data_IF_836255080594
#
_entry.id   IF_836255080594
#
_cell.length_a   1.000
_cell.length_b   1.000
_cell.length_c   1.000
_cell.angle_alpha   90.00
_cell.angle_beta   90.00
_cell.angle_gamma   90.00
#
_symmetry.space_group_name_H-M   'P 1'
#
loop_
_entity.id
_entity.type
_entity.pdbx_description
1 polymer ?
#
# COMPACT_ATOMS: atom_id res chain seq x y z
N UNK A 1 -4.19 15.17 -0.60
CA UNK A 1 -4.25 13.49 -0.03
C UNK A 1 -4.66 12.52 -1.10
N UNK A 2 -5.75 12.17 -1.73
CA UNK A 2 -5.89 11.07 -2.32
C UNK A 2 -5.41 10.94 -3.99
N UNK A 3 -5.13 12.26 -4.57
CA UNK A 3 -4.21 11.96 -5.72
C UNK A 3 -2.63 11.32 -5.69
N UNK A 4 -2.19 12.23 -4.06
CA UNK A 4 -0.56 11.86 -4.14
C UNK A 4 -0.81 10.05 -3.60
N UNK A 5 -1.51 9.94 -3.25
CA UNK A 5 -1.92 8.65 -2.62
C UNK A 5 -1.91 7.61 -4.10
N UNK A 6 -3.20 7.74 -5.03
CA UNK A 6 -3.02 7.08 -6.14
C UNK A 6 -1.79 7.27 -6.64
N UNK A 7 -1.15 8.41 -7.16
CA UNK A 7 0.63 8.56 -7.65
C UNK A 7 1.39 7.30 -7.18
N UNK A 8 1.71 7.69 -5.27
CA UNK A 8 2.43 6.34 -5.01
C UNK A 8 1.72 5.22 -5.23
N UNK A 9 0.69 4.50 -4.54
CA UNK A 9 0.20 3.51 -4.70
C UNK A 9 0.00 2.82 -6.30
N UNK A 10 -0.13 3.75 -7.18
CA UNK A 10 -0.06 2.82 -8.03
C UNK A 10 0.75 3.13 -9.57
N UNK A 11 2.12 3.58 -9.30
CA UNK A 11 3.15 4.90 -10.39
C UNK A 11 4.72 4.05 -9.21
N UNK A 12 3.98 4.33 -7.49
CA UNK A 12 5.67 3.56 -6.89
C UNK A 12 5.46 2.45 -6.59
N UNK A 13 4.33 1.59 -6.36
CA UNK A 13 4.41 0.32 -5.43
C UNK A 13 5.10 -0.37 -6.40
N UNK A 14 5.67 -1.51 -6.43
CA UNK A 14 6.48 -2.51 -6.97
C UNK A 14 5.45 -3.77 -7.86
N UNK A 15 4.20 -3.54 -7.37
CA UNK A 15 3.28 -4.80 -7.68
C UNK A 15 2.69 -4.05 -9.24
N UNK A 16 2.21 -2.89 -8.56
CA UNK A 16 1.35 -2.55 -9.95
C UNK A 16 2.13 -1.37 -10.96
N UNK A 17 3.63 -1.10 -10.58
CA UNK A 17 4.46 -0.57 -11.47
C UNK A 17 5.44 -1.30 -12.22
N UNK A 18 5.29 -3.02 -11.62
CA UNK A 18 6.02 -3.66 -12.66
C UNK A 18 5.16 -4.48 -13.41
N UNK A 19 3.71 -4.81 -13.33
CA UNK A 19 2.32 -4.64 -14.20
C UNK A 19 2.49 -3.84 -15.61
N UNK A 20 2.56 -2.35 -15.30
CA UNK A 20 2.75 -1.41 -16.29
C UNK A 20 4.37 -1.39 -17.22
N UNK A 21 4.99 -1.80 -16.44
CA UNK A 21 6.41 -2.01 -17.34
C UNK A 21 6.63 -3.53 -17.99
N UNK A 22 5.44 -4.31 -17.91
CA UNK A 22 5.44 -5.33 -18.37
C UNK A 22 5.20 -5.24 -20.13
N UNK A 23 4.34 -4.12 -20.38
CA UNK A 23 3.25 -3.87 -21.77
C UNK A 23 4.96 -3.37 -22.35
N UNK A 24 4.58 -3.71 -23.55
CA UNK A 24 5.49 -3.97 -24.94
C UNK A 24 5.48 -2.20 -25.30
N UNK A 25 4.88 -1.05 -24.98
CA UNK A 25 4.57 0.09 -24.85
C UNK A 25 4.02 0.95 -24.37
N UNK A 26 4.26 2.44 -24.56
CA UNK A 26 3.90 3.57 -23.68
C UNK A 26 2.69 3.40 -24.10
N UNK A 27 1.86 3.67 -24.75
CA UNK A 27 0.67 3.66 -25.63
C UNK A 27 -0.30 2.15 -24.82
N UNK A 28 -0.04 1.07 -24.86
CA UNK A 28 -0.58 -0.27 -24.33
C UNK A 28 -0.63 0.38 -22.37
N UNK A 29 0.60 0.86 -22.45
CA UNK A 29 1.14 0.84 -20.81
C UNK A 29 -0.15 2.41 -19.97
N UNK A 30 -0.67 2.92 -21.35
CA UNK A 30 -1.52 3.65 -20.95
C UNK A 30 -3.14 3.42 -21.38
N UNK A 31 -3.49 3.25 -22.07
CA UNK A 31 -4.28 2.11 -22.63
C UNK A 31 -4.84 1.40 -21.04
N UNK A 32 -3.92 0.59 -20.76
CA UNK A 32 -3.95 -0.15 -19.35
C UNK A 32 -4.52 0.12 -18.19
N UNK A 33 -4.12 1.45 -18.03
CA UNK A 33 -3.93 2.30 -16.32
C UNK A 33 -5.78 3.31 -16.63
N UNK A 34 -5.62 3.24 -18.04
CA UNK A 34 -7.22 4.39 -18.45
C UNK A 34 -8.05 3.30 -18.19
N UNK A 35 -7.94 1.77 -18.91
CA UNK A 35 -9.14 1.06 -18.71
C UNK A 35 -8.97 0.36 -17.39
N UNK A 36 -8.34 -0.13 -16.39
CA UNK A 36 -8.39 0.04 -15.30
C UNK A 36 -8.77 0.91 -14.07
N UNK A 37 -8.44 2.14 -14.23
CA UNK A 37 -9.21 3.48 -13.33
C UNK A 37 -10.68 3.43 -14.00
N UNK A 38 -10.76 3.20 -15.23
CA UNK A 38 -12.22 2.79 -15.55
C UNK A 38 -12.99 1.71 -14.93
N UNK A 39 -12.34 0.61 -14.71
CA UNK A 39 -13.30 -0.50 -14.05
C UNK A 39 -13.17 -0.24 -12.39
N UNK A 40 -11.96 0.38 -11.98
CA UNK A 40 -11.88 0.75 -10.50
C UNK A 40 -13.14 1.65 -9.82
N UNK A 41 -12.96 2.84 -10.57
CA UNK A 41 -14.36 3.73 -10.13
C UNK A 41 -15.59 2.98 -10.52
N UNK A 42 -16.09 2.59 -11.54
CA UNK A 42 -17.40 1.54 -11.36
C UNK A 42 -17.51 0.94 -9.95
N UNK A 43 -16.44 -0.01 -9.63
CA UNK A 43 -16.52 -1.03 -8.52
C UNK A 43 -16.57 -0.02 -7.49
N UNK A 44 -15.80 0.90 -7.31
CA UNK A 44 -16.23 1.54 -6.04
C UNK A 44 -17.46 2.23 -5.77
N UNK A 45 -18.23 2.72 -6.38
CA UNK A 45 -18.75 3.56 -6.56
C UNK A 45 -20.26 2.03 -6.51
N UNK A 46 -19.61 1.42 -6.94
CA UNK A 46 -21.11 -0.59 -6.67
C UNK A 46 -20.72 -1.05 -4.97
N UNK A 47 -19.22 -1.13 -4.86
CA UNK A 47 -19.21 -1.64 -3.30
C UNK A 47 -19.66 -0.19 -2.49
N UNK A 48 -19.09 1.05 -2.98
CA UNK A 48 -19.92 1.95 -1.62
C UNK A 48 -21.51 2.24 -1.81
N UNK A 49 -22.24 1.73 -2.66
CA UNK A 49 -23.74 1.65 -2.98
C UNK A 49 -23.95 0.48 -2.15
N UNK A 50 -23.46 -1.07 -2.34
CA UNK A 50 -23.68 -1.65 -1.39
C UNK A 50 -23.99 -1.68 0.20
N UNK A 51 -22.35 -0.85 0.57
CA UNK A 51 -22.32 -0.92 1.92
C UNK A 51 -23.14 -0.08 2.15
N UNK A 52 -23.81 0.90 1.70
CA UNK A 52 -24.95 1.75 2.49
C UNK A 52 -26.02 1.42 2.02
N UNK A 53 -26.56 0.19 1.09
CA UNK A 53 -27.54 -0.45 1.34
C UNK A 53 -27.25 -1.16 2.49
N UNK A 54 -26.07 -2.20 2.98
CA UNK A 54 -26.31 -3.00 3.85
C UNK A 54 -26.50 -2.18 5.23
N UNK A 55 -26.35 -1.36 5.37
CA UNK A 55 -26.12 -0.31 6.40
C UNK A 55 -28.03 -0.08 6.47
N UNK A 56 -28.73 0.73 5.20
CA UNK A 56 -30.08 0.26 5.26
C UNK A 56 -30.56 -0.67 5.69
N UNK A 57 -30.36 -1.83 5.30
CA UNK A 57 -30.97 -3.24 5.56
C UNK A 57 -30.74 -3.49 7.16
N UNK A 58 -29.64 -3.55 7.55
CA UNK A 58 -29.50 -3.59 8.92
C UNK A 58 -30.25 -3.08 9.70
N UNK A 59 -30.42 -1.55 9.48
CA UNK A 59 -31.16 -0.77 10.26
C UNK A 59 -32.54 -1.11 10.18
N UNK A 60 -33.05 -1.57 8.73
CA UNK A 60 -34.51 -1.98 8.62
C UNK A 60 -34.99 -3.46 9.29
N UNK A 61 -34.12 -4.37 9.73
CA UNK A 61 -34.03 -5.88 10.18
C UNK A 61 -33.64 -5.83 11.38
N UNK A 62 -33.19 -4.42 12.52
CA UNK A 62 -32.42 -4.81 13.77
C UNK A 62 -31.23 -5.10 14.06
N UNK A 63 -30.46 -5.37 12.66
CA UNK A 63 -29.08 -6.03 12.70
C UNK A 63 -28.58 -5.18 13.53
N UNK A 64 -27.76 -5.52 14.55
CA UNK A 64 -26.68 -4.44 15.26
C UNK A 64 -25.41 -4.55 14.37
N UNK A 65 -24.61 -3.43 14.40
CA UNK A 65 -23.75 -3.77 13.70
C UNK A 65 -22.60 -4.20 14.99
N UNK A 66 -21.58 -5.71 14.55
CA UNK A 66 -20.67 -5.98 15.18
C UNK A 66 -19.81 -5.26 15.88
N UNK A 67 -19.60 -5.68 17.51
CA UNK A 67 -18.47 -5.02 18.43
C UNK A 67 -17.42 -5.44 18.40
N UNK A 68 -15.83 -4.65 18.19
CA UNK A 68 -14.62 -5.59 18.43
C UNK A 68 -14.92 -5.98 19.92
N UNK A 69 -14.87 -7.04 20.01
CA UNK A 69 -14.47 -7.83 21.47
C UNK A 69 -13.42 -7.49 22.39
N UNK A 70 -12.73 -6.45 22.04
CA UNK A 70 -12.04 -5.36 23.08
C UNK A 70 -11.75 -3.98 23.40
N UNK A 71 -12.23 -3.30 22.27
CA UNK A 71 -12.14 -2.23 22.80
C UNK A 71 -13.88 -1.75 22.63
N UNK A 72 -14.81 -2.48 22.17
CA UNK A 72 -16.68 -2.42 22.36
C UNK A 72 -16.76 -1.47 21.51
N UNK A 73 -15.88 -1.16 19.94
CA UNK A 73 -16.21 -0.19 19.18
C UNK A 73 -17.05 -0.93 18.00
N UNK A 74 -17.74 -0.05 17.52
CA UNK A 74 -18.20 -0.51 16.14
C UNK A 74 -17.31 -0.80 15.26
N UNK A 75 -17.19 -2.01 14.54
CA UNK A 75 -16.27 -2.68 13.54
C UNK A 75 -17.38 -2.94 12.43
N UNK A 76 -17.34 -1.85 11.59
CA UNK A 76 -18.48 -1.59 9.99
C UNK A 76 -17.76 -2.46 8.90
N UNK A 77 -16.19 -3.20 9.00
CA UNK A 77 -16.09 -3.74 8.15
C UNK A 77 -16.49 -5.15 8.31
N UNK A 78 -17.08 -5.69 9.44
CA UNK A 78 -17.90 -6.93 9.77
C UNK A 78 -19.11 -6.84 9.46
N UNK A 79 -20.14 -5.67 9.05
CA UNK A 79 -21.30 -5.85 8.66
C UNK A 79 -21.74 -6.74 7.48
N UNK A 80 -21.21 -6.83 6.29
CA UNK A 80 -21.25 -7.45 5.10
C UNK A 80 -21.11 -8.85 5.37
N UNK A 81 -19.87 -9.19 6.15
CA UNK A 81 -19.68 -10.97 6.28
C UNK A 81 -20.92 -11.17 7.22
N UNK A 82 -21.38 -10.63 8.22
CA UNK A 82 -22.42 -10.49 9.39
C UNK A 82 -23.95 -10.84 8.79
N UNK A 83 -24.11 -9.88 7.64
CA UNK A 83 -25.65 -9.93 6.80
C UNK A 83 -25.26 -11.27 5.92
N UNK A 84 -24.21 -11.15 5.23
CA UNK A 84 -24.20 -12.81 4.55
C UNK A 84 -24.32 -13.73 4.77
N UNK A 85 -23.55 -14.00 6.01
CA UNK A 85 -23.40 -15.19 6.62
C UNK A 85 -24.94 -16.08 7.44
N UNK A 86 -25.42 -14.38 8.08
CA UNK A 86 -26.37 -14.92 9.23
C UNK A 86 -27.78 -14.46 8.95
N UNK A 87 -27.74 -13.55 8.45
CA UNK A 87 -29.51 -13.15 7.38
C UNK A 87 -29.60 -13.22 6.24
N UNK A 88 -28.94 -13.63 5.20
CA UNK A 88 -29.06 -13.84 3.72
C UNK A 88 -29.31 -15.57 3.78
N UNK A 89 -29.78 -15.89 2.76
CA UNK A 89 -30.26 -17.27 2.21
C UNK A 89 -28.91 -18.16 1.91
N UNK A 90 -28.73 -19.17 2.48
CA UNK A 90 -27.33 -20.20 2.20
C UNK A 90 -26.67 -20.09 0.89
N UNK A 91 -27.35 -19.66 -0.36
CA UNK A 91 -26.59 -19.25 -1.23
C UNK A 91 -25.59 -18.38 -1.98
N UNK A 92 -26.39 -16.92 -1.61
CA UNK A 92 -25.72 -15.89 -1.47
C UNK A 92 -24.74 -15.80 -0.74
N UNK A 93 -24.24 -16.78 1.09
CA UNK A 93 -23.32 -16.86 1.55
C UNK A 93 -22.02 -17.43 1.13
N UNK A 94 -22.86 -18.74 0.34
CA UNK A 94 -21.81 -19.48 -0.32
C UNK A 94 -21.04 -18.41 -1.74
N UNK A 95 -21.56 -17.97 -2.21
CA UNK A 95 -21.10 -16.77 -3.23
C UNK A 95 -20.32 -16.25 -3.22
N UNK A 96 -20.65 -15.50 -1.65
CA UNK A 96 -19.57 -14.14 -1.07
C UNK A 96 -18.98 -14.55 -0.54
N UNK A 97 -18.48 -16.05 0.31
CA UNK A 97 -17.21 -16.92 0.56
C UNK A 97 -16.22 -16.55 -0.30
N UNK A 98 -17.11 -17.58 -1.39
CA UNK A 98 -15.86 -18.06 -2.41
C UNK A 98 -15.41 -16.64 -3.50
N UNK A 99 -16.14 -16.00 -3.65
CA UNK A 99 -15.74 -14.56 -3.74
C UNK A 99 -14.63 -13.76 -3.23
N UNK A 100 -14.98 -13.69 -1.44
CA UNK A 100 -14.01 -13.21 -1.07
C UNK A 100 -12.90 -13.68 -0.83
N UNK A 101 -12.66 -15.00 -0.32
CA UNK A 101 -11.75 -15.81 -0.66
C UNK A 101 -10.76 -16.16 -1.89
N UNK A 102 -11.54 -15.97 -2.96
CA UNK A 102 -10.97 -15.90 -4.16
C UNK A 102 -10.06 -14.60 -4.74
N UNK A 103 -10.85 -13.34 -4.11
CA UNK A 103 -10.30 -12.18 -4.30
C UNK A 103 -9.29 -11.95 -2.96
N UNK A 104 -9.28 -12.59 -2.27
CA UNK A 104 -7.98 -12.61 -0.91
C UNK A 104 -6.71 -13.05 -1.19
N UNK A 105 -6.98 -14.66 -1.58
CA UNK A 105 -5.83 -15.43 -2.37
C UNK A 105 -5.01 -14.79 -3.78
N UNK A 106 -5.96 -13.90 -4.66
CA UNK A 106 -5.08 -13.36 -5.47
C UNK A 106 -4.72 -12.06 -5.35
N UNK A 107 -5.02 -11.27 -4.32
CA UNK A 107 -4.22 -10.35 -3.72
C UNK A 107 -2.88 -10.77 -2.76
N UNK A 108 -3.35 -11.50 -1.80
CA UNK A 108 -1.88 -12.19 -1.12
C UNK A 108 -0.89 -12.78 -1.96
N UNK A 109 -1.58 -13.88 -2.89
CA UNK A 109 -0.47 -14.21 -3.96
C UNK A 109 0.33 -13.41 -4.00
N UNK A 110 0.05 -11.79 -5.13
CA UNK A 110 0.61 -10.98 -5.82
C UNK A 110 1.48 -9.99 -5.27
N UNK A 111 0.83 -9.55 -3.50
CA UNK A 111 1.94 -9.09 -2.49
C UNK A 111 3.00 -10.40 -2.38
N UNK A 112 2.69 -11.34 -1.81
CA UNK A 112 4.10 -12.35 -1.53
C UNK A 112 4.97 -12.44 -2.34
N UNK A 113 4.82 -12.67 -3.70
CA UNK A 113 5.30 -12.64 -5.01
C UNK A 113 6.29 -11.38 -5.28
N UNK A 114 5.83 -10.08 -4.91
CA UNK A 114 6.48 -9.40 -5.23
C UNK A 114 7.45 -9.03 -4.13
N UNK A 115 7.04 -9.30 -2.73
CA UNK A 115 8.20 -9.49 -1.70
C UNK A 115 8.98 -10.13 -1.89
N UNK A 116 8.93 -11.81 -2.63
CA UNK A 116 10.06 -12.28 -2.47
C UNK A 116 10.92 -12.16 -3.89
N UNK A 117 10.61 -11.09 -4.78
CA UNK A 117 10.91 -11.04 -6.34
C UNK A 117 11.90 -9.86 -6.01
N UNK A 118 11.41 -8.85 -5.02
CA UNK A 118 12.41 -7.64 -4.55
C UNK A 118 13.22 -8.28 -3.87
N UNK A 119 13.05 -8.84 -2.76
CA UNK A 119 14.19 -9.16 -1.53
C UNK A 119 15.29 -9.96 -2.63
N UNK A 120 14.75 -11.36 -3.45
CA UNK A 120 15.90 -11.82 -3.90
C UNK A 120 16.62 -11.39 -5.11
N UNK A 121 15.99 -10.17 -5.64
CA UNK A 121 16.83 -9.10 -6.62
C UNK A 121 16.90 -8.39 -6.19
N UNK A 122 16.66 -7.68 -5.51
CA UNK A 122 17.18 -6.03 -4.97
C UNK A 122 18.44 -6.54 -3.52
N UNK A 123 18.10 -7.66 -2.44
CA UNK A 123 19.33 -7.97 -1.66
C UNK A 123 20.10 -9.31 -2.04
N UNK A 124 19.55 -10.61 -2.56
CA UNK A 124 20.68 -11.57 -2.89
C UNK A 124 21.18 -11.23 -4.12
N UNK A 125 20.79 -10.38 -5.17
CA UNK A 125 21.21 -9.69 -6.31
C UNK A 125 20.64 -11.14 -7.28
N UNK A 126 20.27 -12.03 -7.15
CA UNK A 126 19.23 -13.32 -8.07
C UNK A 126 19.34 -13.25 -8.82
N UNK A 127 18.75 -11.37 -9.58
CA UNK A 127 18.64 -10.64 -10.94
C UNK A 127 19.98 -10.76 -11.76
N UNK A 128 21.11 -10.98 -11.32
CA UNK A 128 22.37 -11.86 -12.19
C UNK A 128 22.57 -12.49 -13.10
N UNK A 129 22.87 -13.13 -14.21
CA UNK A 129 23.20 -13.81 -14.59
C UNK A 129 24.38 -14.66 -13.84
N UNK A 130 25.33 -14.19 -13.02
CA UNK A 130 25.91 -15.36 -12.35
C UNK A 130 25.37 -16.26 -11.31
N UNK A 131 23.95 -14.99 -10.99
CA UNK A 131 23.59 -16.28 -9.69
C UNK A 131 22.46 -16.95 -10.00
N UNK A 132 21.96 -16.51 -11.45
CA UNK A 132 20.86 -17.65 -11.81
C UNK A 132 20.94 -18.52 -12.20
N UNK A 133 22.61 -19.17 -13.06
CA UNK A 133 22.84 -20.67 -13.24
C UNK A 133 22.92 -21.32 -12.24
N UNK A 134 23.50 -20.80 -11.33
CA UNK A 134 23.21 -21.45 -9.33
C UNK A 134 22.56 -22.56 -9.29
N UNK A 135 22.98 -23.97 -8.94
CA UNK A 135 21.76 -25.31 -9.15
C UNK A 135 20.55 -24.56 -7.17
N UNK A 136 21.45 -23.89 -6.44
CA UNK A 136 20.46 -23.50 -5.49
C UNK A 136 19.87 -22.32 -5.63
N UNK A 137 19.44 -21.79 -6.69
CA UNK A 137 19.12 -20.30 -6.77
C UNK A 137 17.53 -20.59 -6.24
N UNK A 138 16.58 -21.41 -6.99
CA UNK A 138 15.42 -21.97 -6.80
C UNK A 138 14.77 -22.50 -5.48
N UNK A 139 16.12 -23.22 -4.95
CA UNK A 139 15.94 -23.81 -3.41
C UNK A 139 16.21 -22.77 -2.45
N UNK A 140 16.70 -21.41 -2.54
CA UNK A 140 17.30 -19.76 -1.76
C UNK A 140 15.72 -19.52 -2.27
N UNK A 141 15.06 -19.28 -3.29
CA UNK A 141 14.00 -18.27 -3.81
C UNK A 141 12.30 -19.04 -2.96
N UNK A 142 12.57 -20.23 -3.01
CA UNK A 142 11.32 -20.71 -2.28
C UNK A 142 11.88 -20.80 -0.43
N UNK A 143 12.53 -20.90 -0.03
CA UNK A 143 12.90 -20.42 1.27
C UNK A 143 12.91 -19.00 1.76
N UNK A 144 13.04 -18.07 0.87
CA UNK A 144 12.74 -16.78 0.68
C UNK A 144 11.03 -16.52 0.47
N UNK A 145 10.71 -17.09 0.37
CA UNK A 145 9.33 -17.27 -0.22
C UNK A 145 8.31 -17.48 1.34
N UNK A 146 8.52 -18.79 1.84
CA UNK A 146 7.95 -19.50 2.68
C UNK A 146 8.30 -18.21 3.90
N UNK A 147 9.56 -18.00 3.98
CA UNK A 147 10.08 -17.01 5.59
C UNK A 147 9.42 -15.62 5.01
N UNK A 148 8.71 -15.08 3.78
CA UNK A 148 7.48 -14.13 3.95
C UNK A 148 6.06 -14.58 4.15
N UNK A 149 5.91 -15.49 4.18
CA UNK A 149 4.08 -16.16 4.20
C UNK A 149 4.15 -16.24 5.68
N UNK A 150 5.49 -16.79 6.40
CA UNK A 150 5.36 -17.22 7.82
C UNK A 150 5.71 -15.10 8.66
N UNK A 151 6.44 -14.22 7.76
CA UNK A 151 6.55 -13.00 8.64
C UNK A 151 5.30 -12.73 8.40
N UNK A 152 4.52 -12.35 7.10
CA UNK A 152 3.06 -12.60 6.97
C UNK A 152 1.66 -12.68 7.63
N UNK A 153 1.89 -13.89 8.04
CA UNK A 153 1.24 -14.65 8.82
C UNK A 153 1.36 -13.86 10.27
N UNK A 154 2.38 -13.84 10.97
CA UNK A 154 2.58 -13.25 12.05
C UNK A 154 2.06 -11.74 12.05
N UNK A 155 2.56 -10.68 11.37
CA UNK A 155 1.98 -9.62 10.81
C UNK A 155 0.56 -9.23 11.06
N UNK A 156 -0.22 -10.48 10.41
CA UNK A 156 -1.45 -10.23 10.48
C UNK A 156 -2.11 -10.43 11.42
N UNK A 157 -1.49 -11.29 12.73
CA UNK A 157 -1.75 -11.97 13.63
C UNK A 157 -1.27 -10.67 15.04
N UNK A 158 -0.69 -9.86 15.10
CA UNK A 158 -0.45 -8.77 15.32
C UNK A 158 -1.33 -7.69 15.75
N UNK A 159 -1.49 -7.45 13.88
CA UNK A 159 -2.78 -6.16 13.37
C UNK A 159 -3.88 -6.48 14.13
N UNK A 160 -4.32 -7.68 14.16
CA UNK A 160 -5.60 -8.48 14.50
C UNK A 160 -5.39 -8.51 15.77
N UNK A 161 -4.40 -8.71 16.93
CA UNK A 161 -4.66 -8.32 18.22
C UNK A 161 -4.14 -6.70 18.94
N UNK A 162 -3.93 -6.42 17.70
CA UNK A 162 -3.73 -4.73 18.48
C UNK A 162 -4.70 -3.54 17.83
N UNK A 163 -5.08 -3.89 17.07
CA UNK A 163 -5.78 -3.05 15.78
C UNK A 163 -7.39 -2.87 16.07
N UNK A 164 -7.67 -1.94 17.13
CA UNK A 164 -9.01 -1.14 17.40
C UNK A 164 -10.15 -0.54 16.80
N UNK A 165 -9.37 -0.05 15.29
CA UNK A 165 -9.85 0.86 14.28
C UNK A 165 -10.39 -0.03 13.04
N UNK A 166 -10.95 0.14 12.25
CA UNK A 166 -11.29 -0.11 10.31
C UNK A 166 -9.90 0.02 10.07
N UNK A 167 -9.40 -1.71 9.57
CA UNK A 167 -8.32 -1.85 8.90
C UNK A 167 -7.95 -1.25 7.92
N UNK A 168 -9.34 -0.75 7.05
CA UNK A 168 -8.47 -0.15 5.81
C UNK A 168 -8.25 1.63 6.25
N UNK A 169 -8.61 2.01 7.47
CA UNK A 169 -7.95 3.36 7.91
C UNK A 169 -6.49 2.78 8.23
N UNK A 170 -6.15 2.04 9.08
CA UNK A 170 -4.80 1.28 9.42
C UNK A 170 -4.04 1.18 8.00
N UNK A 171 -3.80 0.75 6.90
CA UNK A 171 -3.78 0.76 5.90
C UNK A 171 -3.34 2.37 5.05
N UNK A 172 -4.05 2.77 5.10
CA UNK A 172 -3.98 4.28 4.60
C UNK A 172 -3.12 5.03 5.43
N UNK A 173 -2.88 5.13 6.96
CA UNK A 173 -1.89 5.40 7.89
C UNK A 173 -1.16 5.20 7.33
N UNK A 174 -0.41 3.78 7.41
CA UNK A 174 0.82 3.01 6.67
C UNK A 174 1.39 3.60 5.21
N UNK A 175 0.82 3.75 4.93
CA UNK A 175 0.64 3.75 3.19
C UNK A 175 1.22 5.38 4.04
N UNK A 176 0.48 6.49 4.22
CA UNK A 176 1.18 7.49 4.23
C UNK A 176 2.42 8.10 4.94
N UNK A 177 2.99 6.55 5.73
CA UNK A 177 4.51 6.97 6.13
C UNK A 177 5.63 6.37 5.33
N UNK A 178 4.74 5.04 4.78
CA UNK A 178 5.59 4.16 3.55
C UNK A 178 6.15 4.85 2.58
N UNK A 179 5.18 5.55 1.82
CA UNK A 179 4.99 5.80 0.73
C UNK A 179 5.59 7.30 0.17
N UNK A 180 5.53 7.73 1.51
CA UNK A 180 5.95 9.51 1.37
C UNK A 180 7.59 9.32 0.68
N UNK A 181 8.78 8.91 1.64
CA UNK A 181 9.95 9.21 0.92
C UNK A 181 9.74 8.29 -0.25
N UNK A 182 9.29 7.11 -0.63
CA UNK A 182 9.11 6.86 -2.23
C UNK A 182 8.65 7.91 -3.23
N UNK A 183 7.48 8.75 -2.50
CA UNK A 183 7.17 9.68 -3.19
C UNK A 183 8.53 10.90 -3.36
N UNK A 184 8.61 11.20 -2.20
CA UNK A 184 10.21 12.12 -2.22
C UNK A 184 11.65 11.61 -3.16
N UNK A 185 11.93 10.59 -3.12
CA UNK A 185 12.53 9.77 -3.83
C UNK A 185 12.53 10.25 -5.48
N UNK A 186 11.65 9.41 -5.68
CA UNK A 186 11.29 9.89 -7.25
C UNK A 186 11.05 10.75 -7.54
N UNK A 187 10.30 11.86 -6.89
CA UNK A 187 9.98 13.32 -7.39
C UNK A 187 11.48 14.02 -7.30
N UNK A 188 12.40 13.38 -6.79
CA UNK A 188 13.92 14.42 -6.50
C UNK A 188 14.64 13.47 -8.18
N UNK A 189 14.28 12.12 -7.97
CA UNK A 189 14.82 11.87 -9.42
C UNK A 189 14.53 12.40 -10.60
N UNK A 190 13.27 12.68 -10.68
CA UNK A 190 12.66 13.01 -12.03
C UNK A 190 12.78 14.90 -12.35
N UNK A 191 12.90 15.50 -11.20
CA UNK A 191 12.95 17.14 -11.64
C UNK A 191 14.02 17.73 -11.15
N UNK A 192 14.87 16.82 -10.25
CA UNK A 192 16.50 17.42 -10.09
C UNK A 192 17.55 16.85 -10.72
N UNK A 193 17.54 17.21 -12.08
CA UNK A 193 18.58 16.37 -13.24
C UNK A 193 20.00 16.70 -12.98
N UNK A 194 20.48 17.34 -11.92
CA UNK A 194 21.87 18.36 -12.34
C UNK A 194 22.65 17.93 -10.55
N UNK A 195 22.03 17.28 -10.29
CA UNK A 195 22.48 16.94 -8.81
C UNK A 195 22.22 15.60 -8.28
N UNK A 196 23.52 15.10 -8.07
CA UNK A 196 23.55 13.96 -7.15
C UNK A 196 23.41 13.36 -5.94
N UNK A 197 23.26 12.91 -5.26
CA UNK A 197 23.13 12.30 -3.54
C UNK A 197 24.30 12.01 -3.17
N UNK A 198 24.36 12.00 -2.01
CA UNK A 198 25.32 11.19 -0.67
C UNK A 198 24.64 10.04 -0.87
N UNK A 199 24.59 8.78 -0.95
CA UNK A 199 23.94 7.75 -1.23
C UNK A 199 23.91 6.89 0.04
N UNK A 200 25.30 7.01 0.97
CA UNK A 200 24.61 6.36 2.55
C UNK A 200 24.04 7.45 3.47
N UNK A 201 23.61 8.94 3.15
CA UNK A 201 22.83 9.82 3.71
C UNK A 201 21.44 9.72 3.46
N UNK A 202 21.11 8.84 2.31
CA UNK A 202 20.11 8.70 1.42
C UNK A 202 18.57 7.78 2.18
N UNK A 203 18.85 6.45 3.35
CA UNK A 203 18.33 5.99 4.11
C UNK A 203 18.10 6.49 4.97
N UNK A 204 19.10 7.87 5.32
CA UNK A 204 18.69 8.12 6.63
C UNK A 204 18.03 8.87 6.61
N UNK A 205 17.54 10.01 5.45
CA UNK A 205 16.58 10.94 5.05
C UNK A 205 15.17 10.11 5.36
N UNK A 206 15.00 9.42 4.37
CA UNK A 206 13.96 8.57 4.58
C UNK A 206 13.33 7.75 5.65
N UNK A 207 14.35 7.64 7.04
CA UNK A 207 13.70 7.15 8.31
C UNK A 207 13.43 8.38 8.91
N UNK A 208 14.25 9.44 8.82
CA UNK A 208 13.64 11.02 9.72
C UNK A 208 12.67 11.66 9.13
N UNK A 209 12.44 11.30 8.44
CA UNK A 209 11.30 12.04 7.25
C UNK A 209 10.01 11.59 8.13
N UNK A 210 9.63 10.37 8.09
CA UNK A 210 8.12 9.74 9.07
C UNK A 210 8.54 10.13 10.09
N UNK A 211 9.49 10.14 10.87
CA UNK A 211 9.55 10.58 12.12
C UNK A 211 9.08 11.90 12.19
N UNK A 212 10.12 12.86 11.88
CA UNK A 212 9.34 14.24 11.91
C UNK A 212 8.10 15.00 11.17
N UNK A 213 7.42 13.93 10.35
CA UNK A 213 6.27 13.82 9.74
C UNK A 213 4.80 12.91 10.96
N UNK A 214 5.41 12.10 11.62
CA UNK A 214 5.08 11.66 12.86
C UNK A 214 4.46 13.36 13.74
N UNK A 215 5.52 13.50 14.68
CA UNK A 215 6.00 15.00 15.10
C UNK A 215 4.99 15.95 14.47
N UNK A 216 5.26 16.32 13.48
CA UNK A 216 4.10 17.12 13.25
C UNK A 216 2.72 16.89 12.42
N UNK A 217 2.14 15.84 12.29
CA UNK A 217 0.95 15.31 12.13
C UNK A 217 0.24 15.22 13.72
N UNK A 218 0.79 14.70 14.68
CA UNK A 218 0.79 14.95 16.52
C UNK A 218 0.62 16.33 16.83
N UNK A 219 1.35 17.31 16.74
CA UNK A 219 1.24 18.84 16.81
C UNK A 219 0.21 19.56 16.08
N UNK A 220 -0.09 19.30 14.67
CA UNK A 220 -0.88 19.85 13.48
C UNK A 220 -1.90 20.42 14.18
N UNK A 221 -2.75 19.87 15.55
CA UNK A 221 -4.18 20.06 15.75
C UNK A 221 -3.59 21.68 16.67
N UNK A 222 -2.49 21.83 17.35
CA UNK A 222 -2.01 23.00 18.39
C UNK A 222 -1.54 24.01 17.24
N UNK A 223 -0.79 23.57 16.09
CA UNK A 223 -0.28 24.44 14.92
C UNK A 223 -0.83 25.08 13.89
N UNK A 224 -1.67 24.51 13.65
CA UNK A 224 -2.65 24.83 12.69
C UNK A 224 -4.09 25.00 12.88
N UNK A 225 -4.32 25.76 14.16
CA UNK A 225 -5.80 26.07 14.47
C UNK A 225 -6.97 24.78 14.50
N UNK A 226 -6.47 23.51 14.49
CA UNK A 226 -7.60 22.60 15.30
C UNK A 226 -7.64 21.28 13.77
N UNK A 227 -6.74 21.91 12.65
CA UNK A 227 -6.61 20.72 11.52
C UNK A 227 -5.91 19.71 12.18
N UNK A 228 -6.42 18.58 11.49
CA UNK A 228 -6.14 17.18 11.88
C UNK A 228 -5.82 16.24 10.16
N UNK A 229 -4.38 16.26 10.20
CA UNK A 229 -4.07 15.41 9.20
C UNK A 229 -4.01 14.04 8.97
N UNK A 230 -4.90 13.49 7.75
CA UNK A 230 -5.44 12.11 7.13
C UNK A 230 -4.33 11.73 6.50
N UNK A 231 -4.66 11.00 5.17
CA UNK A 231 -4.18 10.29 3.81
C UNK A 231 -3.13 11.76 3.16
N UNK A 232 -3.52 12.93 3.33
CA UNK A 232 -2.45 13.92 2.82
C UNK A 232 -1.36 14.29 3.80
N UNK A 233 -1.11 13.29 4.42
CA UNK A 233 0.16 13.37 5.19
C UNK A 233 1.54 12.48 4.58
N UNK A 234 0.94 11.87 3.30
CA UNK A 234 1.96 11.26 2.32
C UNK A 234 2.80 11.97 1.45
N UNK A 235 2.13 13.56 1.33
CA UNK A 235 2.53 14.47 0.83
C UNK A 235 3.26 15.25 1.47
N UNK A 236 2.85 15.59 3.17
CA UNK A 236 4.27 16.40 3.47
C UNK A 236 5.21 15.24 4.07
N UNK A 237 4.88 14.28 3.78
CA UNK A 237 5.95 13.27 4.17
C UNK A 237 6.95 12.84 2.76
N UNK A 238 6.19 12.99 1.91
CA UNK A 238 7.22 13.72 0.39
C UNK A 238 8.00 14.70 0.28
N UNK A 239 7.20 15.77 1.12
CA UNK A 239 7.86 16.92 0.33
C UNK A 239 9.03 17.06 1.60
N UNK A 240 9.24 16.46 3.12
CA UNK A 240 10.30 16.85 3.41
C UNK A 240 11.30 15.45 3.36
N UNK A 241 10.64 14.16 2.58
CA UNK A 241 11.77 13.58 2.21
C UNK A 241 12.97 14.30 0.83
N UNK A 242 11.84 15.34 -0.06
CA UNK A 242 12.24 15.70 -1.11
C UNK A 242 13.53 16.42 -0.52
N UNK A 243 13.09 17.91 0.31
CA UNK A 243 13.82 18.88 0.88
C UNK A 243 14.99 18.30 1.85
N UNK A 244 15.19 16.87 2.27
CA UNK A 244 15.89 16.42 2.95
C UNK A 244 17.24 15.66 1.91
N UNK A 245 16.73 15.29 0.79
CA UNK A 245 17.17 14.86 -0.38
C UNK A 245 18.17 16.34 -0.80
N UNK A 246 17.41 17.43 -1.47
CA UNK A 246 18.45 18.47 -1.53
C UNK A 246 19.28 19.11 -0.74
N UNK A 247 19.20 18.59 0.53
CA UNK A 247 20.10 19.10 1.93
C UNK A 247 21.24 18.40 1.61
N UNK A 248 21.30 17.14 1.37
CA UNK A 248 21.94 16.25 0.80
C UNK A 248 22.70 15.76 -0.56
N UNK A 249 21.84 17.09 -1.50
CA UNK A 249 22.52 16.39 -2.63
C UNK A 249 23.66 17.45 -2.66
N UNK A 250 24.25 17.20 -4.20
CA UNK A 250 25.73 17.00 -4.37
C UNK A 250 26.05 17.36 -5.98
N UNK A 251 26.70 18.19 -6.45
CA UNK A 251 26.71 18.73 -7.54
C UNK A 251 27.44 18.23 -8.19
N UNK A 252 26.43 16.96 -9.56
CA UNK A 252 27.34 15.99 -10.02
C UNK A 252 27.30 16.54 -11.63
N UNK A 253 28.85 16.03 -12.26
CA UNK A 253 29.45 16.28 -13.08
C UNK A 253 28.76 15.57 -14.72
N UNK A 254 27.68 14.11 -14.04
CA UNK A 254 27.78 13.37 -14.94
C UNK A 254 26.12 13.65 -15.00
N UNK A 255 25.29 14.09 -16.44
CA UNK A 255 24.04 14.13 -16.99
C UNK A 255 23.76 12.47 -16.26
N UNK A 256 22.65 12.35 -15.44
CA UNK A 256 21.82 11.05 -15.25
C UNK A 256 21.56 10.71 -16.52
N UNK A 257 21.71 9.70 -17.33
CA UNK A 257 21.50 8.99 -18.82
C UNK A 257 20.43 7.82 -17.97
N UNK A 258 18.68 8.10 -18.22
CA UNK A 258 17.86 7.15 -17.96
C UNK A 258 17.59 6.71 -19.21
#
# INVERSE_FOLDING_TARGET
>A
GGIFVTIAMTGLDQDLMQKNLSMKTIGEAQKNMFTFTGIFVILNIFFLSVGALLYVFATKNGIEIPLDHVSGKPRTDFLFPEIALNYLTTIPAIVFMLGLTAATFATTDSALTALTTSFCVDFLGMGKKENLEKKDAVKKRHMVHIGFSILMFLVILVINALNSSSVVSLIFTIASYTYGPLLGLYSFGLFVKNRGLHDKLVPIVCIIAPILCYFFATNSKALLGGYVFSVELILVNGLITFIGLLLISKKTDQQTKF
#
